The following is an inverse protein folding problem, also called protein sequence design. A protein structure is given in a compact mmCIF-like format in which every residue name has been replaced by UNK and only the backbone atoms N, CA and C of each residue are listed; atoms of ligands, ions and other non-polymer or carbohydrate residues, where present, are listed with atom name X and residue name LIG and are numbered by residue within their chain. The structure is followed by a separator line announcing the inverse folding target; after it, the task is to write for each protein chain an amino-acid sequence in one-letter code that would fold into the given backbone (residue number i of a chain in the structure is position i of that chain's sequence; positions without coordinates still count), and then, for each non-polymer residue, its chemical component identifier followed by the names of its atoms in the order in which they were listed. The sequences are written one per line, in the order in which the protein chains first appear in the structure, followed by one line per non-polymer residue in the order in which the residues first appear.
data_IF_995397850762
#
_entry.id   IF_995397850762
#
_cell.length_a   1.000
_cell.length_b   1.000
_cell.length_c   1.000
_cell.angle_alpha   90.00
_cell.angle_beta   90.00
_cell.angle_gamma   90.00
#
_symmetry.space_group_name_H-M   'P 1'
#
loop_
_entity.id
_entity.type
_entity.pdbx_description
1 polymer ?
#
# COMPACT_ATOMS: atom_id res chain seq x y z
N UNK A 1 25.24 -11.83 -31.87
CA UNK A 1 24.93 -12.58 -31.41
C UNK A 1 24.53 -12.75 -29.54
N UNK A 2 25.56 -12.82 -28.81
CA UNK A 2 25.15 -12.72 -27.43
C UNK A 2 25.15 -11.30 -26.37
N UNK A 3 25.13 -10.58 -27.05
CA UNK A 3 24.12 -9.16 -27.11
C UNK A 3 22.53 -9.39 -27.13
N UNK A 4 22.12 -9.95 -28.18
CA UNK A 4 20.60 -10.30 -28.43
C UNK A 4 19.91 -11.00 -27.52
N UNK A 5 20.62 -11.94 -27.17
CA UNK A 5 20.42 -13.42 -26.45
C UNK A 5 20.27 -12.49 -24.78
N UNK A 6 21.42 -11.83 -24.50
CA UNK A 6 21.45 -11.00 -22.96
C UNK A 6 19.79 -10.49 -22.81
N UNK A 7 19.78 -9.54 -24.04
CA UNK A 7 18.52 -8.83 -24.29
C UNK A 7 17.75 -9.46 -23.86
N UNK A 8 17.55 -10.54 -24.57
CA UNK A 8 16.50 -11.65 -24.40
C UNK A 8 16.12 -11.82 -22.96
N UNK A 9 17.39 -12.46 -22.70
CA UNK A 9 17.15 -13.39 -20.77
C UNK A 9 16.50 -11.86 -19.79
N UNK A 10 17.32 -10.60 -20.11
CA UNK A 10 17.13 -9.62 -19.28
C UNK A 10 15.47 -9.43 -19.46
N UNK A 11 14.57 -9.21 -20.65
CA UNK A 11 13.11 -9.09 -20.96
C UNK A 11 12.79 -10.17 -20.13
N UNK A 12 12.50 -11.75 -20.23
CA UNK A 12 12.13 -12.80 -19.69
C UNK A 12 11.97 -12.49 -18.29
N UNK A 13 13.55 -12.89 -17.93
CA UNK A 13 13.34 -12.39 -16.20
C UNK A 13 12.69 -10.43 -15.78
N UNK A 14 12.82 -9.56 -16.60
CA UNK A 14 12.05 -8.40 -15.76
C UNK A 14 10.60 -8.80 -15.88
N UNK A 15 9.67 -9.20 -17.07
CA UNK A 15 8.70 -9.72 -17.04
C UNK A 15 8.05 -10.91 -16.32
N UNK A 16 8.93 -12.09 -15.65
CA UNK A 16 8.63 -12.71 -14.71
C UNK A 16 8.11 -12.17 -13.47
N UNK A 17 9.21 -10.97 -12.83
CA UNK A 17 8.91 -10.54 -11.62
C UNK A 17 8.20 -9.24 -12.14
N UNK A 18 7.68 -9.23 -13.16
CA UNK A 18 6.23 -8.54 -13.55
C UNK A 18 5.11 -8.89 -13.55
N UNK A 19 5.35 -10.25 -13.91
CA UNK A 19 3.83 -11.50 -13.43
C UNK A 19 3.85 -11.61 -12.44
N UNK A 20 4.60 -11.68 -11.07
CA UNK A 20 4.91 -12.14 -9.59
C UNK A 20 3.60 -10.46 -9.30
N UNK A 21 3.85 -9.54 -9.67
CA UNK A 21 3.24 -8.23 -9.20
C UNK A 21 1.76 -8.53 -9.54
N UNK A 22 1.89 -8.78 -10.84
CA UNK A 22 0.17 -9.25 -10.81
C UNK A 22 -0.46 -10.26 -10.51
N UNK A 23 0.14 -11.14 -10.12
CA UNK A 23 -0.41 -12.04 -9.38
C UNK A 23 -0.46 -11.58 -8.06
N UNK A 24 0.39 -11.12 -7.42
CA UNK A 24 -0.24 -10.41 -5.96
C UNK A 24 -1.19 -9.58 -6.01
N UNK A 25 -1.59 -8.46 -7.02
CA UNK A 25 -2.27 -7.65 -7.42
C UNK A 25 -3.55 -8.72 -7.37
N UNK A 26 -4.02 -9.92 -8.01
CA UNK A 26 -5.04 -10.79 -8.23
C UNK A 26 -5.66 -11.00 -7.15
N UNK A 27 -4.39 -11.90 -6.32
CA UNK A 27 -4.30 -12.53 -4.74
C UNK A 27 -5.21 -11.94 -3.87
N UNK A 28 -4.70 -10.46 -3.99
CA UNK A 28 -5.39 -9.22 -2.94
C UNK A 28 -6.74 -8.30 -3.53
N UNK A 29 -7.00 -9.31 -4.50
CA UNK A 29 -8.33 -8.06 -5.17
C UNK A 29 -9.54 -7.86 -4.20
N UNK A 30 -9.85 -8.79 -3.50
CA UNK A 30 -10.72 -8.61 -2.41
C UNK A 30 -10.24 -8.02 -1.47
N UNK A 31 -8.72 -8.14 -0.99
CA UNK A 31 -8.56 -7.35 0.44
C UNK A 31 -8.86 -5.58 0.55
N UNK A 32 -9.64 -5.70 1.85
CA UNK A 32 -10.14 -4.65 1.83
C UNK A 32 -8.88 -3.35 1.89
N UNK A 33 -8.99 -2.10 1.27
CA UNK A 33 -8.70 -1.21 1.72
C UNK A 33 -7.06 -1.50 0.62
N UNK A 34 -6.70 -2.62 0.13
CA UNK A 34 -5.28 -3.14 -0.65
C UNK A 34 -5.18 -1.84 -1.64
N UNK A 35 -4.17 -1.68 -1.87
CA UNK A 35 -3.28 -0.85 -2.75
C UNK A 35 -2.44 -1.22 -4.05
N UNK A 36 -3.40 -1.69 -5.37
CA UNK A 36 -2.30 -2.43 -6.15
C UNK A 36 -0.96 -1.79 -6.67
N UNK A 37 0.14 -2.45 -6.61
CA UNK A 37 1.03 -2.23 -6.99
C UNK A 37 1.41 -2.61 -8.74
N UNK A 38 2.22 -1.20 -9.53
CA UNK A 38 2.60 -1.39 -10.61
C UNK A 38 4.05 -1.41 -10.84
N UNK A 39 4.41 -2.53 -12.33
CA UNK A 39 5.86 -2.62 -11.71
C UNK A 39 6.26 -1.40 -13.28
N UNK A 40 6.99 -1.37 -13.30
CA UNK A 40 8.14 -0.16 -13.79
C UNK A 40 9.44 -1.02 -14.32
N UNK A 41 9.78 -0.68 -15.61
CA UNK A 41 11.06 -1.11 -16.52
C UNK A 41 11.76 0.00 -17.04
N UNK A 42 13.12 -0.07 -16.95
CA UNK A 42 13.98 0.73 -17.49
C UNK A 42 15.00 0.26 -18.11
N UNK A 43 15.06 0.73 -19.33
CA UNK A 43 16.16 0.37 -20.35
C UNK A 43 17.63 0.68 -20.14
N UNK A 44 18.58 -0.04 -20.40
CA UNK A 44 19.91 -0.47 -19.71
C UNK A 44 20.60 0.55 -21.11
N UNK A 45 21.25 1.48 -20.47
CA UNK A 45 21.62 2.62 -21.34
C UNK A 45 23.08 1.88 -21.43
N UNK A 46 23.29 1.76 -22.97
CA UNK A 46 25.09 1.70 -23.12
C UNK A 46 25.74 2.72 -23.15
N UNK A 47 26.50 3.36 -22.56
CA UNK A 47 27.26 4.76 -21.98
C UNK A 47 28.77 4.34 -23.50
N UNK A 48 28.54 5.13 -24.46
CA UNK A 48 29.56 5.22 -25.60
C UNK A 48 30.96 6.05 -24.81
N UNK A 49 31.75 5.05 -24.43
CA UNK A 49 32.97 5.60 -23.67
C UNK A 49 34.00 5.83 -24.69
N UNK A 50 33.43 7.46 -25.94
CA UNK A 50 34.56 7.16 -27.01
C UNK A 50 33.90 8.24 -27.79
N UNK A 51 32.82 9.39 -27.40
CA UNK A 51 33.29 10.65 -28.35
C UNK A 51 32.82 10.80 -30.01
N UNK A 52 32.61 9.79 -30.59
CA UNK A 52 32.52 9.40 -32.33
C UNK A 52 30.45 9.30 -32.80
N UNK A 53 29.95 10.00 -32.47
CA UNK A 53 28.68 10.14 -33.72
C UNK A 53 27.53 9.03 -33.27
N UNK A 54 26.56 9.62 -32.39
CA UNK A 54 25.49 9.11 -32.58
C UNK A 54 24.97 7.96 -33.60
N UNK A 55 24.97 6.86 -33.64
CA UNK A 55 25.06 5.69 -34.36
C UNK A 55 24.90 4.19 -34.29
N UNK A 56 25.45 4.28 -32.83
CA UNK A 56 25.58 2.96 -31.75
C UNK A 56 24.94 2.56 -30.49
N UNK A 57 23.97 3.19 -30.20
CA UNK A 57 23.39 2.73 -29.13
C UNK A 57 22.98 1.70 -29.34
N UNK A 58 23.16 0.28 -29.23
CA UNK A 58 22.56 -0.62 -29.41
C UNK A 58 21.94 -1.13 -27.65
N UNK A 59 20.90 -1.02 -27.26
CA UNK A 59 20.11 -0.91 -25.89
C UNK A 59 20.77 -2.51 -25.32
N UNK A 60 21.26 -2.46 -24.16
CA UNK A 60 21.82 -3.97 -23.50
C UNK A 60 20.52 -4.67 -23.02
N UNK A 61 19.45 -4.19 -23.17
CA UNK A 61 18.03 -4.91 -22.34
C UNK A 61 17.64 -4.16 -21.39
N UNK A 62 16.46 -4.75 -20.76
CA UNK A 62 15.40 -4.12 -19.57
C UNK A 62 15.88 -4.35 -18.68
N UNK A 63 15.78 -3.84 -17.48
CA UNK A 63 15.70 -4.25 -15.90
C UNK A 63 14.26 -3.70 -15.43
N UNK A 64 13.92 -4.86 -14.55
CA UNK A 64 13.02 -4.41 -13.31
C UNK A 64 13.66 -3.36 -12.60
N UNK A 65 13.09 -1.95 -13.10
CA UNK A 65 13.24 -0.55 -11.71
C UNK A 65 12.43 -0.60 -10.37
N UNK A 66 11.48 -1.25 -10.37
CA UNK A 66 10.73 -1.57 -8.82
C UNK A 66 8.96 -1.57 -9.23
N UNK A 67 8.59 -1.87 -8.09
CA UNK A 67 6.89 -1.26 -7.87
C UNK A 67 6.59 -0.04 -7.54
N UNK A 68 5.48 0.27 -7.51
CA UNK A 68 5.17 1.56 -7.39
C UNK A 68 3.24 1.31 -6.72
N UNK A 69 3.39 1.74 -5.70
CA UNK A 69 1.78 1.45 -5.14
C UNK A 69 1.17 2.84 -5.52
N UNK A 70 -0.39 2.53 -6.34
CA UNK A 70 -1.22 2.78 -6.63
C UNK A 70 -2.30 3.35 -5.81
N UNK A 71 -2.34 4.44 -5.51
CA UNK A 71 -3.13 5.55 -4.85
C UNK A 71 -4.18 6.06 -5.28
N UNK A 72 -4.83 5.27 -5.68
CA UNK A 72 -6.30 5.65 -6.50
C UNK A 72 -7.14 5.45 -5.10
N UNK A 73 -8.30 5.91 -5.26
CA UNK A 73 -9.42 5.60 -4.53
C UNK A 73 -10.24 4.47 -5.87
N UNK A 74 -10.37 3.50 -4.57
CA UNK A 74 -11.50 2.19 -4.94
C UNK A 74 -13.05 2.65 -4.75
N UNK A 75 -13.63 1.99 -5.54
CA UNK A 75 -15.20 1.97 -4.93
C UNK A 75 -15.16 1.88 -3.35
N UNK A 76 -16.30 2.61 -2.92
CA UNK A 76 -16.45 2.20 -1.23
C UNK A 76 -17.67 1.09 -1.19
N UNK A 77 -17.93 0.26 -0.26
CA UNK A 77 -19.42 -0.36 -0.86
C UNK A 77 -19.83 0.14 0.81
N UNK A 78 -21.41 -0.32 0.98
CA UNK A 78 -21.61 -0.22 2.29
C UNK A 78 -21.54 -1.55 3.15
N UNK A 79 -21.54 -1.51 3.93
CA UNK A 79 -21.22 -2.34 5.04
C UNK A 79 -23.19 -2.41 6.07
N UNK A 80 -23.41 -3.60 6.66
CA UNK A 80 -24.19 -3.55 7.60
C UNK A 80 -23.58 -3.30 8.83
N UNK A 81 -22.31 -3.15 9.25
CA UNK A 81 -21.91 -3.01 10.56
C UNK A 81 -22.08 -1.37 10.66
N UNK A 82 -21.95 -0.74 11.81
CA UNK A 82 -22.11 0.33 12.29
C UNK A 82 -20.54 0.85 12.66
N UNK A 83 -19.82 -0.38 12.83
CA UNK A 83 -18.14 0.33 13.33
C UNK A 83 -17.34 0.25 12.15
N UNK A 84 -17.36 -0.04 10.71
CA UNK A 84 -17.01 -0.44 9.38
C UNK A 84 -17.07 1.04 9.03
N UNK A 85 -15.89 1.68 8.67
CA UNK A 85 -15.90 2.97 8.17
C UNK A 85 -14.66 3.00 6.83
N UNK A 86 -15.11 3.96 6.31
CA UNK A 86 -14.32 4.29 4.96
C UNK A 86 -13.91 5.79 4.54
N UNK A 87 -12.99 5.85 4.42
CA UNK A 87 -12.28 7.36 3.78
C UNK A 87 -12.67 7.59 2.50
N UNK A 88 -13.33 8.87 2.34
CA UNK A 88 -13.84 8.95 1.04
C UNK A 88 -12.37 10.53 0.81
N UNK A 89 -11.09 9.87 0.06
CA UNK A 89 -10.51 11.35 -0.44
C UNK A 89 -9.09 10.86 0.05
N UNK A 90 -7.97 11.59 0.70
CA UNK A 90 -6.82 11.11 0.95
C UNK A 90 -7.11 11.47 2.60
N UNK A 91 -5.93 10.31 3.29
CA UNK A 91 -5.32 10.25 4.78
C UNK A 91 -5.29 8.78 5.09
N UNK A 92 -4.91 8.79 6.35
CA UNK A 92 -5.10 7.32 7.22
C UNK A 92 -5.55 6.84 8.15
N UNK A 93 -6.29 6.30 8.74
CA UNK A 93 -6.49 5.95 10.13
C UNK A 93 -4.92 5.56 10.70
N UNK A 94 -5.20 6.28 12.01
CA UNK A 94 -3.95 5.61 12.89
C UNK A 94 -4.71 5.12 14.10
N UNK A 95 -3.33 3.67 14.07
CA UNK A 95 -3.95 2.55 14.76
C UNK A 95 -2.97 1.94 15.78
N UNK A 96 -2.88 1.58 16.68
CA UNK A 96 -1.58 1.51 18.08
C UNK A 96 -1.46 0.50 18.55
N UNK A 97 -0.59 -0.23 18.13
CA UNK A 97 0.00 -1.68 18.77
C UNK A 97 -0.46 -1.54 20.70
N UNK A 98 -0.52 -2.65 21.46
CA UNK A 98 -0.09 -2.97 22.59
C UNK A 98 1.16 -2.89 23.50
N UNK A 99 2.46 -2.62 22.53
CA UNK A 99 3.27 -1.88 23.09
C UNK A 99 3.46 0.06 22.78
N UNK A 100 2.56 0.44 22.29
CA UNK A 100 2.22 2.25 22.37
C UNK A 100 2.67 2.86 20.79
N UNK A 101 3.08 1.80 19.37
CA UNK A 101 3.57 2.21 18.29
C UNK A 101 2.78 2.61 17.81
N UNK A 102 2.58 4.03 16.86
CA UNK A 102 1.60 4.53 16.12
C UNK A 102 1.64 3.53 14.16
N UNK A 103 0.70 2.87 13.92
CA UNK A 103 0.66 2.46 12.34
C UNK A 103 -0.70 3.21 11.76
N UNK A 104 -0.58 2.96 10.60
CA UNK A 104 -1.33 3.52 9.42
C UNK A 104 -1.90 2.87 8.63
N UNK A 105 -3.16 2.69 8.52
CA UNK A 105 -4.32 2.29 7.58
C UNK A 105 -5.31 2.61 6.89
N UNK A 106 -5.92 2.31 6.00
CA UNK A 106 -6.86 2.48 5.32
C UNK A 106 -8.30 0.91 5.32
N UNK A 107 -7.80 0.49 6.05
CA UNK A 107 -8.94 -0.78 6.23
C UNK A 107 -9.51 -0.30 8.04
N UNK A 108 -10.80 -0.14 7.15
CA UNK A 108 -11.56 0.16 8.53
C UNK A 108 -12.79 -0.79 8.95
N UNK A 109 -12.59 -1.72 9.02
CA UNK A 109 -13.26 -3.08 9.56
C UNK A 109 -12.68 -2.99 11.23
N UNK A 110 -13.42 -2.31 11.71
CA UNK A 110 -12.85 -2.18 13.10
C UNK A 110 -14.10 -2.55 13.76
N UNK A 111 -13.65 -3.46 15.55
CA UNK A 111 -14.95 -4.22 16.24
C UNK A 111 -14.65 -3.57 17.63
N UNK A 112 -15.39 -3.53 18.48
CA UNK A 112 -15.55 -3.87 19.99
C UNK A 112 -14.24 -4.82 20.56
N UNK A 113 -13.29 -4.44 21.03
CA UNK A 113 -12.96 -5.58 21.82
C UNK A 113 -13.16 -5.47 23.20
N UNK A 114 -13.24 -7.01 24.20
CA UNK A 114 -14.00 -6.75 25.31
C UNK A 114 -13.75 -5.57 26.50
N UNK A 115 -12.84 -5.14 26.13
CA UNK A 115 -12.48 -3.87 27.45
C UNK A 115 -13.10 -2.70 26.39
N UNK A 116 -13.93 -2.17 25.30
CA UNK A 116 -14.85 -1.11 24.56
C UNK A 116 -13.68 -0.72 24.31
N UNK A 117 -12.40 -1.17 23.67
CA UNK A 117 -11.93 -0.24 22.57
C UNK A 117 -12.29 -1.07 21.53
N UNK A 118 -12.54 0.19 20.41
CA UNK A 118 -12.34 0.24 19.00
C UNK A 118 -11.30 0.16 18.04
N UNK A 119 -11.27 -1.77 17.70
CA UNK A 119 -9.72 -2.30 17.56
C UNK A 119 -10.06 -2.73 15.70
N UNK A 120 -9.02 -2.78 15.24
CA UNK A 120 -8.63 -3.87 14.11
C UNK A 120 -8.73 -5.64 13.77
N UNK A 121 -8.62 -6.13 13.03
CA UNK A 121 -8.78 -7.28 13.53
C UNK A 121 -7.12 -8.00 13.47
N UNK A 122 -5.78 -6.94 13.61
CA UNK A 122 -5.10 -7.81 14.09
C UNK A 122 -4.24 -7.14 15.75
N UNK A 123 -6.03 -6.40 16.42
CA UNK A 123 -6.13 -6.06 18.08
C UNK A 123 -5.31 -4.75 17.62
N UNK A 124 -4.96 -3.85 17.16
CA UNK A 124 -4.27 -2.49 17.15
C UNK A 124 -5.74 -2.14 17.49
N UNK A 125 -5.44 -0.97 18.26
CA UNK A 125 -6.50 0.55 18.70
C UNK A 125 -7.13 1.22 17.91
N UNK A 126 -8.08 1.70 17.35
CA UNK A 126 -8.13 3.29 16.48
C UNK A 126 -7.87 4.39 17.41
N UNK A 127 -7.06 5.67 16.85
CA UNK A 127 -6.80 6.21 17.73
C UNK A 127 -7.85 7.58 17.53
N UNK A 128 -8.25 8.36 18.29
CA UNK A 128 -9.04 9.59 17.86
C UNK A 128 -8.88 10.67 18.87
N UNK A 129 -9.72 12.00 18.45
CA UNK A 129 -9.06 12.54 19.64
C UNK A 129 -10.53 12.46 20.59
N UNK A 130 -9.98 12.59 21.54
CA UNK A 130 -10.85 12.53 22.89
C UNK A 130 -11.80 13.97 23.07
N UNK A 131 -12.95 13.86 23.27
CA UNK A 131 -13.87 15.33 23.75
C UNK A 131 -14.19 14.97 24.89
N UNK A 132 -13.62 16.29 25.72
CA UNK A 132 -14.09 16.46 27.04
C UNK A 132 -16.01 16.70 27.62
N UNK A 133 -16.19 16.37 28.26
CA UNK A 133 -17.71 16.91 28.85
C UNK A 133 -18.01 18.27 28.28
N UNK A 134 -17.34 18.98 27.81
CA UNK A 134 -17.73 20.24 27.74
C UNK A 134 -17.64 20.80 26.35
N UNK A 135 -17.08 19.30 25.56
CA UNK A 135 -17.28 19.17 24.03
C UNK A 135 -15.81 19.79 23.11
N UNK A 136 -14.84 20.04 23.93
CA UNK A 136 -13.50 20.32 23.68
C UNK A 136 -12.92 18.59 23.36
N UNK A 137 -11.71 19.44 22.12
CA UNK A 137 -10.55 18.39 21.60
C UNK A 137 -9.32 18.13 22.65
N UNK A 138 -9.58 16.86 23.41
CA UNK A 138 -8.46 16.67 24.04
C UNK A 138 -7.41 16.13 22.80
N UNK A 139 -6.22 14.99 23.39
CA UNK A 139 -5.34 14.72 22.67
C UNK A 139 -5.69 13.28 22.02
N UNK A 140 -5.10 13.03 21.24
CA UNK A 140 -5.08 11.70 20.17
C UNK A 140 -5.24 10.53 21.59
N UNK A 141 -5.86 10.15 21.46
CA UNK A 141 -5.26 8.75 22.01
C UNK A 141 -6.55 7.15 21.90
N UNK A 142 -6.60 6.37 22.42
CA UNK A 142 -7.09 5.31 22.31
C UNK A 142 -8.83 5.54 22.34
N UNK A 143 -9.63 5.08 20.80
CA UNK A 143 -11.11 5.47 20.99
C UNK A 143 -11.47 4.39 22.11
N UNK A 144 -11.90 4.71 22.77
CA UNK A 144 -13.21 4.13 24.31
C UNK A 144 -14.50 4.06 24.38
N UNK A 145 -15.32 3.24 24.36
CA UNK A 145 -16.71 3.61 24.03
C UNK A 145 -17.30 2.77 25.35
N UNK A 146 -17.42 3.47 26.65
CA UNK A 146 -17.89 2.95 28.08
C UNK A 146 -19.35 2.12 27.79
N UNK A 147 -19.27 1.16 28.02
CA UNK A 147 -21.06 0.02 27.84
C UNK A 147 -21.53 -0.42 26.63
N UNK A 148 -20.95 -0.59 25.54
CA UNK A 148 -20.98 -1.19 24.68
C UNK A 148 -20.57 -2.54 24.75
N UNK A 149 -21.15 -3.60 24.88
CA UNK A 149 -21.40 -5.13 25.18
C UNK A 149 -21.74 -5.82 24.40
#
# INVERSE_FOLDING_TARGET
MIASLYAGISGLSANATAMTVIGDNIANVNTTAFKGNRSHFANILSTSLGGQSATGNVGRGVEFWGVNAQWTQGSIENSSSATDLAINGKGFFIVQDGTGSDFYTRAGNFQFDKNGYLVNPDGMQLQGYQIDSAGNLGAIASVYIPGER
#
